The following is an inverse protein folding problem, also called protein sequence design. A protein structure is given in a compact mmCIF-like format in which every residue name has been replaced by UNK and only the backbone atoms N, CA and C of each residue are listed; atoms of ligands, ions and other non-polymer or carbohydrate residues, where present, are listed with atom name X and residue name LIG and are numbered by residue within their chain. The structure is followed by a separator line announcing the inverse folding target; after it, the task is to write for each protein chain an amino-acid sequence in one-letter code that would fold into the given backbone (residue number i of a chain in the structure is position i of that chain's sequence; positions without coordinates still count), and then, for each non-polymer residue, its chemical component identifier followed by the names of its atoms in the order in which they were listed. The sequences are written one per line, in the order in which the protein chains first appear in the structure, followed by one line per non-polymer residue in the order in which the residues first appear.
data_IF_668045112006
#
_entry.id   IF_668045112006
#
_cell.length_a   1.000
_cell.length_b   1.000
_cell.length_c   1.000
_cell.angle_alpha   90.00
_cell.angle_beta   90.00
_cell.angle_gamma   90.00
#
_symmetry.space_group_name_H-M   'P 1'
#
loop_
_entity.id
_entity.type
_entity.pdbx_description
1 polymer ?
#
# COMPACT_ATOMS: atom_id res chain seq x y z
N UNK A 1 -35.90 7.20 -15.90
CA UNK A 1 -35.40 7.50 -14.22
C UNK A 1 -34.24 8.53 -14.09
N UNK A 2 -34.69 10.00 -14.64
CA UNK A 2 -34.05 10.71 -14.25
C UNK A 2 -34.32 12.03 -13.19
N UNK A 3 -33.11 12.24 -12.38
CA UNK A 3 -33.43 13.18 -11.35
C UNK A 3 -32.87 14.54 -12.20
N UNK A 4 -33.62 15.47 -12.04
CA UNK A 4 -33.77 17.02 -12.10
C UNK A 4 -32.97 17.56 -11.13
N UNK A 5 -31.80 18.11 -11.29
CA UNK A 5 -31.08 19.65 -10.51
C UNK A 5 -31.54 20.45 -10.76
N UNK A 6 -32.72 21.30 -9.74
CA UNK A 6 -32.89 22.67 -10.01
C UNK A 6 -31.76 23.61 -9.39
N UNK A 7 -31.19 24.16 -10.15
CA UNK A 7 -30.77 25.81 -10.03
C UNK A 7 -31.14 26.65 -9.45
N UNK A 8 -30.79 27.33 -8.62
CA UNK A 8 -31.84 28.75 -8.12
C UNK A 8 -30.61 29.60 -8.23
N UNK A 9 -30.83 30.12 -9.17
CA UNK A 9 -30.64 31.95 -9.78
C UNK A 9 -31.05 32.69 -8.17
N UNK A 10 -29.89 33.40 -8.18
CA UNK A 10 -29.73 34.88 -7.07
C UNK A 10 -28.91 36.10 -7.72
N UNK A 11 -30.34 36.70 -7.73
CA UNK A 11 -30.58 38.18 -8.51
C UNK A 11 -30.20 38.93 -7.21
N UNK A 12 -29.05 40.03 -7.88
CA UNK A 12 -28.72 40.71 -7.13
C UNK A 12 -29.23 42.25 -7.22
N UNK A 13 -30.21 43.05 -6.47
CA UNK A 13 -30.61 44.31 -6.47
C UNK A 13 -30.23 45.37 -5.09
N UNK A 14 -29.83 46.36 -5.98
CA UNK A 14 -29.17 47.32 -5.53
C UNK A 14 -30.09 48.17 -5.51
N UNK A 15 -29.98 48.85 -3.60
CA UNK A 15 -30.63 50.32 -4.01
C UNK A 15 -29.93 51.83 -3.93
N UNK A 16 -29.76 52.16 -4.03
CA UNK A 16 -29.50 53.96 -4.33
C UNK A 16 -30.05 54.82 -2.69
N UNK A 17 -29.02 55.29 -1.93
CA UNK A 17 -28.60 56.77 -1.44
C UNK A 17 -29.98 56.93 -0.85
N UNK A 18 -29.90 57.08 0.56
CA UNK A 18 -30.15 58.47 1.24
C UNK A 18 -30.04 58.36 2.81
N UNK A 19 -29.46 59.56 3.54
CA UNK A 19 -29.41 59.84 5.12
C UNK A 19 -30.40 59.51 6.08
N UNK A 20 -29.56 59.09 7.43
CA UNK A 20 -29.90 59.28 8.86
C UNK A 20 -30.47 58.25 9.67
N UNK A 21 -29.50 58.56 10.74
CA UNK A 21 -29.74 58.25 12.36
C UNK A 21 -30.73 57.01 13.14
N UNK A 22 -29.91 56.46 12.92
CA UNK A 22 -30.57 55.71 14.50
C UNK A 22 -29.32 54.78 14.84
N UNK A 23 -29.47 54.56 16.49
CA UNK A 23 -28.40 54.05 17.33
C UNK A 23 -29.15 52.39 17.65
N UNK A 24 -28.51 52.02 18.70
CA UNK A 24 -29.13 50.68 19.50
C UNK A 24 -28.65 48.82 18.39
N UNK A 25 -28.53 48.34 18.31
CA UNK A 25 -28.67 46.56 18.46
C UNK A 25 -27.34 45.60 18.41
N UNK A 26 -26.58 45.67 18.84
CA UNK A 26 -26.27 44.30 19.52
C UNK A 26 -26.28 42.93 18.86
N UNK A 27 -25.73 42.58 19.24
CA UNK A 27 -24.99 41.03 19.02
C UNK A 27 -25.75 40.14 17.63
N UNK A 28 -25.00 40.69 16.41
CA UNK A 28 -25.03 39.31 15.42
C UNK A 28 -23.83 38.37 15.84
N UNK A 29 -24.64 37.23 16.50
CA UNK A 29 -23.86 36.06 16.79
C UNK A 29 -23.29 35.60 15.21
N UNK A 30 -21.92 35.81 15.24
CA UNK A 30 -21.28 34.58 13.33
C UNK A 30 -21.38 33.67 14.51
N UNK A 31 -22.52 32.82 14.16
CA UNK A 31 -22.22 31.18 14.15
C UNK A 31 -21.33 30.92 13.19
N UNK A 32 -20.46 31.25 13.31
CA UNK A 32 -19.44 30.16 12.44
C UNK A 32 -19.32 28.96 12.93
N UNK A 33 -20.59 27.77 12.23
CA UNK A 33 -20.30 26.39 12.07
C UNK A 33 -18.91 26.33 10.96
N UNK A 34 -18.20 25.85 11.69
CA UNK A 34 -17.25 25.28 11.32
C UNK A 34 -17.40 23.67 11.80
N UNK A 35 -17.67 23.29 10.79
CA UNK A 35 -18.00 21.56 10.56
C UNK A 35 -16.54 21.21 10.37
N UNK A 36 -16.73 20.82 12.13
CA UNK A 36 -15.29 20.06 12.46
C UNK A 36 -15.68 18.60 11.37
N UNK A 37 -15.21 18.35 10.24
CA UNK A 37 -15.18 17.13 9.55
C UNK A 37 -13.18 16.48 9.94
N UNK A 38 -14.00 16.45 11.13
CA UNK A 38 -12.59 15.73 12.02
C UNK A 38 -11.95 14.41 11.36
N UNK A 39 -11.02 15.25 10.29
CA UNK A 39 -10.18 13.96 9.84
C UNK A 39 -9.96 13.20 10.35
N UNK A 40 -10.53 12.08 10.84
CA UNK A 40 -10.13 11.22 12.04
C UNK A 40 -9.34 10.36 11.11
N UNK A 41 -8.18 10.32 11.06
CA UNK A 41 -6.64 9.71 11.14
C UNK A 41 -6.69 8.45 11.85
N UNK A 42 -6.93 7.64 10.49
CA UNK A 42 -7.31 6.23 10.80
C UNK A 42 -6.05 5.64 11.88
N UNK A 43 -6.19 5.79 13.02
CA UNK A 43 -4.78 4.98 13.66
C UNK A 43 -4.92 3.54 13.54
N UNK A 44 -4.45 3.04 12.75
CA UNK A 44 -4.25 1.73 11.90
C UNK A 44 -2.55 1.09 13.46
N UNK A 45 -3.21 -0.14 13.78
CA UNK A 45 -2.35 -0.77 14.47
C UNK A 45 -1.68 -1.88 13.56
N UNK A 46 -0.59 -1.26 14.24
CA UNK A 46 0.85 -2.03 13.51
C UNK A 46 0.89 -3.56 13.42
N UNK A 47 1.08 -4.44 12.37
CA UNK A 47 0.95 -5.75 12.29
C UNK A 47 2.83 -5.78 12.51
N UNK A 48 3.29 -6.63 12.83
CA UNK A 48 4.88 -7.15 12.90
C UNK A 48 4.73 -8.45 11.53
N UNK A 49 5.89 -8.03 11.41
CA UNK A 49 6.35 -8.74 10.31
C UNK A 49 7.87 -9.08 10.15
N UNK A 50 8.28 -10.12 10.00
CA UNK A 50 9.71 -11.13 10.09
C UNK A 50 9.66 -11.56 8.75
N UNK A 51 10.84 -11.37 8.04
CA UNK A 51 11.03 -11.73 6.94
C UNK A 51 13.13 -12.46 6.89
N UNK A 52 12.85 -13.57 6.58
CA UNK A 52 13.98 -14.44 6.94
C UNK A 52 14.52 -15.00 5.66
N UNK A 53 15.52 -15.92 5.17
CA UNK A 53 15.63 -16.59 4.41
C UNK A 53 15.85 -18.06 4.80
N UNK A 54 15.78 -18.97 3.99
CA UNK A 54 16.16 -20.63 3.97
C UNK A 54 17.19 -20.96 4.30
N UNK A 55 18.53 -19.72 3.73
CA UNK A 55 19.95 -20.17 4.79
C UNK A 55 20.32 -19.00 5.96
N UNK A 56 18.90 -18.74 6.67
CA UNK A 56 18.87 -17.63 7.84
C UNK A 56 19.27 -16.18 7.24
N UNK A 57 20.09 -15.77 8.02
CA UNK A 57 20.07 -14.23 8.30
C UNK A 57 21.47 -13.70 7.35
N UNK A 58 22.54 -14.82 6.36
CA UNK A 58 23.39 -14.60 5.36
C UNK A 58 22.44 -13.76 4.34
N UNK A 59 23.30 -12.64 4.39
CA UNK A 59 22.88 -11.38 3.34
C UNK A 59 23.13 -11.59 2.21
N UNK A 60 24.05 -12.64 1.75
CA UNK A 60 24.83 -12.96 0.05
C UNK A 60 24.60 -14.02 -0.66
N UNK A 61 24.13 -13.92 -1.43
CA UNK A 61 23.82 -15.06 -2.78
C UNK A 61 24.71 -14.63 -3.67
N UNK A 62 24.90 -16.31 -4.63
CA UNK A 62 25.89 -16.05 -5.46
C UNK A 62 24.94 -16.45 -6.97
N UNK A 63 25.58 -16.21 -8.16
CA UNK A 63 24.50 -16.39 -9.12
C UNK A 63 24.47 -18.04 -9.21
N UNK A 64 22.92 -18.26 -9.39
CA UNK A 64 22.30 -20.11 -9.22
C UNK A 64 21.87 -19.82 -8.44
N UNK A 65 21.83 -19.19 -7.52
CA UNK A 65 21.30 -19.49 -5.52
C UNK A 65 19.63 -19.53 -5.94
N UNK A 66 19.35 -20.88 -5.64
CA UNK A 66 18.11 -20.50 -5.33
C UNK A 66 17.09 -20.09 -3.98
N UNK A 67 16.98 -19.07 -3.72
CA UNK A 67 16.09 -18.08 -2.51
C UNK A 67 14.30 -18.53 -2.83
N UNK A 68 14.56 -18.95 -1.57
CA UNK A 68 13.06 -19.35 -0.41
C UNK A 68 13.51 -18.46 0.84
N UNK A 69 12.26 -17.33 0.68
CA UNK A 69 11.76 -16.13 1.44
C UNK A 69 10.90 -16.92 2.50
N UNK A 70 10.75 -16.66 4.02
CA UNK A 70 10.08 -17.35 5.01
C UNK A 70 9.33 -15.40 5.58
N UNK A 71 8.17 -15.71 5.42
CA UNK A 71 7.77 -14.78 6.23
C UNK A 71 6.54 -15.13 7.66
N UNK A 72 6.74 -14.37 8.41
CA UNK A 72 5.83 -14.69 10.06
C UNK A 72 5.22 -13.27 10.28
N UNK A 73 4.40 -13.21 10.27
CA UNK A 73 2.93 -12.56 10.93
C UNK A 73 2.43 -12.74 12.26
N UNK A 74 2.59 -11.54 13.34
CA UNK A 74 1.89 -11.86 14.55
C UNK A 74 0.45 -11.99 14.50
N UNK A 75 -0.22 -11.49 13.49
CA UNK A 75 -2.22 -11.51 13.42
C UNK A 75 -2.33 -11.88 12.06
N UNK A 76 -3.00 -12.60 12.01
CA UNK A 76 -4.28 -12.44 10.54
C UNK A 76 -3.69 -11.41 9.49
N UNK A 77 -3.28 -11.85 8.25
CA UNK A 77 -3.32 -10.45 7.45
C UNK A 77 -3.27 -11.41 6.06
N UNK A 78 -3.52 -10.12 4.90
CA UNK A 78 -3.59 -9.63 3.81
C UNK A 78 -1.61 -9.39 3.43
N UNK A 79 -0.95 -10.10 2.92
CA UNK A 79 -0.12 -9.75 1.98
C UNK A 79 0.36 -9.47 0.83
N UNK A 80 1.05 -8.27 0.59
CA UNK A 80 1.87 -7.85 -0.56
C UNK A 80 3.15 -8.03 -0.54
N UNK A 81 3.80 -9.07 -1.63
CA UNK A 81 5.09 -9.09 -1.63
C UNK A 81 5.54 -8.63 -2.91
N UNK A 82 6.64 -7.71 -2.69
CA UNK A 82 7.19 -6.68 -4.04
C UNK A 82 8.60 -7.09 -3.78
N UNK A 83 9.53 -7.62 -5.00
CA UNK A 83 10.62 -7.84 -5.05
C UNK A 83 11.22 -6.79 -5.57
N UNK A 84 12.16 -5.81 -5.22
CA UNK A 84 12.92 -4.36 -5.75
C UNK A 84 14.37 -5.01 -6.31
N UNK A 85 14.37 -5.25 -7.68
CA UNK A 85 16.02 -5.10 -8.08
C UNK A 85 16.74 -4.13 -8.07
N UNK A 86 18.12 -4.29 -8.64
CA UNK A 86 19.24 -3.69 -8.54
C UNK A 86 18.68 -2.65 -9.61
N UNK A 87 18.02 -2.50 -10.40
CA UNK A 87 17.74 -1.40 -11.12
C UNK A 87 16.52 -0.66 -10.91
N UNK A 88 16.32 -0.86 -9.44
CA UNK A 88 14.65 -0.27 -9.14
C UNK A 88 13.43 -0.58 -9.45
N UNK A 89 13.54 -2.05 -10.55
CA UNK A 89 12.19 -2.41 -11.02
C UNK A 89 11.44 -3.00 -9.80
N UNK A 90 10.47 -2.94 -10.02
CA UNK A 90 9.49 -3.54 -8.90
C UNK A 90 8.67 -4.60 -9.37
N UNK A 91 8.72 -6.02 -8.90
CA UNK A 91 7.98 -7.54 -8.96
C UNK A 91 7.27 -7.67 -7.97
N UNK A 92 6.22 -7.96 -8.20
CA UNK A 92 4.80 -8.20 -7.13
C UNK A 92 4.92 -9.81 -7.15
N UNK A 93 5.75 -10.44 -6.26
CA UNK A 93 5.87 -11.91 -6.05
C UNK A 93 4.52 -12.47 -5.53
N UNK A 94 3.72 -11.69 -4.61
CA UNK A 94 2.35 -11.70 -4.25
C UNK A 94 1.43 -10.89 -3.77
N UNK A 95 0.02 -10.97 -3.83
CA UNK A 95 -1.17 -12.04 -4.99
C UNK A 95 0.24 -11.97 -6.32
N UNK A 96 0.03 -13.29 -6.69
CA UNK A 96 0.32 -13.41 -8.67
C UNK A 96 -1.41 -14.40 -9.06
N UNK A 97 -0.92 -14.12 -10.33
CA UNK A 97 -1.68 -14.97 -10.96
C UNK A 97 -1.68 -16.83 -11.10
N UNK A 98 -0.44 -16.46 -10.59
CA UNK A 98 -0.09 -18.15 -10.62
C UNK A 98 -0.89 -18.93 -8.99
N UNK A 99 -0.91 -17.27 -7.66
CA UNK A 99 -0.94 -18.07 -6.38
C UNK A 99 -2.07 -16.81 -6.36
N UNK A 100 -3.40 -17.39 -5.75
CA UNK A 100 -4.56 -16.72 -5.76
C UNK A 100 -4.92 -16.36 -4.29
N UNK A 101 -3.90 -17.04 -3.28
CA UNK A 101 -3.89 -17.47 -1.86
C UNK A 101 -3.36 -15.94 -1.45
N UNK A 102 -4.50 -14.62 -0.74
CA UNK A 102 -3.53 -13.72 -0.21
C UNK A 102 -4.09 -13.67 1.30
N UNK A 103 -4.42 -14.19 1.90
CA UNK A 103 -5.24 -13.93 3.09
C UNK A 103 -4.09 -15.52 4.26
N UNK A 104 -3.24 -15.12 5.00
CA UNK A 104 -2.35 -16.00 5.75
C UNK A 104 -2.28 -15.93 7.10
N UNK A 105 -2.51 -16.76 7.83
CA UNK A 105 -2.63 -16.95 9.73
C UNK A 105 -1.60 -16.85 10.08
N UNK A 106 -1.40 -15.84 11.28
CA UNK A 106 -0.02 -15.07 11.97
C UNK A 106 0.24 -16.33 13.08
N UNK A 107 1.58 -16.63 13.32
CA UNK A 107 2.38 -17.63 13.46
C UNK A 107 2.87 -18.99 12.61
N UNK A 108 2.51 -18.73 11.37
CA UNK A 108 2.81 -19.38 10.11
C UNK A 108 4.02 -19.09 9.36
N UNK A 109 5.02 -20.01 8.92
CA UNK A 109 6.10 -19.44 8.03
C UNK A 109 5.56 -19.45 6.50
N UNK A 110 5.38 -18.53 6.09
CA UNK A 110 4.97 -18.18 4.23
C UNK A 110 6.20 -18.38 3.61
N UNK A 111 6.20 -19.72 3.07
CA UNK A 111 7.18 -19.41 1.70
C UNK A 111 7.07 -18.83 0.54
N UNK A 112 8.01 -18.34 0.14
CA UNK A 112 7.94 -16.84 -1.42
C UNK A 112 8.71 -17.55 -1.81
N UNK A 113 8.89 -18.11 -2.87
CA UNK A 113 7.61 -18.85 -3.58
C UNK A 113 7.77 -20.01 -2.47
N UNK A 114 5.86 -20.19 -2.82
CA UNK A 114 5.67 -21.64 -2.42
C UNK A 114 6.23 -22.83 -3.15
N UNK A 115 6.51 -23.99 -2.48
CA UNK A 115 6.95 -25.10 -2.70
C UNK A 115 6.49 -25.64 -3.70
N UNK A 116 5.11 -25.81 -4.57
CA UNK A 116 4.07 -25.72 -5.25
C UNK A 116 4.10 -24.52 -6.56
N UNK A 117 5.08 -23.57 -6.04
CA UNK A 117 5.19 -22.15 -7.30
C UNK A 117 5.32 -22.73 -8.54
N UNK A 118 5.49 -22.30 -9.41
CA UNK A 118 5.10 -22.36 -10.55
C UNK A 118 6.49 -21.45 -11.31
N UNK A 119 7.34 -21.21 -10.32
CA UNK A 119 8.17 -20.33 -10.58
C UNK A 119 9.56 -20.97 -9.50
N UNK A 120 10.81 -20.13 -9.43
CA UNK A 120 11.69 -20.69 -8.67
C UNK A 120 12.29 -19.29 -8.56
N UNK A 121 13.26 -18.74 -7.72
CA UNK A 121 13.68 -17.52 -7.23
C UNK A 121 15.43 -17.73 -7.60
N UNK A 122 15.72 -17.72 -8.86
CA UNK A 122 16.87 -17.89 -9.04
C UNK A 122 17.66 -16.41 -9.22
N UNK A 123 19.06 -16.26 -8.21
CA UNK A 123 20.16 -15.49 -8.40
C UNK A 123 20.33 -15.32 -9.85
N UNK A 124 20.61 -14.13 -10.84
CA UNK A 124 20.87 -13.92 -11.92
C UNK A 124 21.56 -12.49 -12.09
N UNK A 125 21.67 -11.94 -13.29
CA UNK A 125 22.58 -10.82 -13.34
C UNK A 125 21.42 -9.55 -13.70
N UNK A 126 21.31 -8.48 -13.42
CA UNK A 126 22.77 -7.68 -12.61
C UNK A 126 22.45 -8.02 -11.20
N UNK A 127 23.86 -8.07 -10.89
CA UNK A 127 24.34 -8.28 -9.52
C UNK A 127 23.88 -6.93 -8.59
N UNK A 128 24.04 -6.94 -7.38
CA UNK A 128 24.54 -6.00 -6.60
C UNK A 128 23.07 -6.25 -4.86
N UNK A 129 22.84 -4.73 -4.71
CA UNK A 129 21.83 -4.74 -3.41
C UNK A 129 20.57 -4.99 -4.31
N UNK A 130 19.55 -5.55 -3.54
CA UNK A 130 18.32 -5.86 -3.73
C UNK A 130 17.51 -5.72 -2.54
N UNK A 131 16.24 -6.06 -2.72
CA UNK A 131 15.35 -5.42 -1.69
C UNK A 131 14.04 -6.51 -1.56
N UNK A 132 13.55 -7.88 -1.04
CA UNK A 132 12.28 -8.03 -0.68
C UNK A 132 11.11 -7.04 0.47
N UNK A 133 10.40 -6.50 -0.09
CA UNK A 133 9.58 -5.59 0.84
C UNK A 133 7.68 -6.78 0.77
N UNK A 134 7.39 -6.70 2.25
CA UNK A 134 6.67 -7.42 2.86
C UNK A 134 5.18 -6.17 3.26
N UNK A 135 4.68 -5.93 2.77
CA UNK A 135 3.10 -5.66 3.31
C UNK A 135 2.22 -6.13 3.69
N UNK A 136 1.75 -5.91 4.93
CA UNK A 136 0.91 -6.51 5.57
C UNK A 136 -0.39 -5.56 6.12
N UNK A 137 -1.69 -5.96 5.65
CA UNK A 137 -3.06 -5.75 5.87
C UNK A 137 -4.01 -6.27 6.37
N UNK A 138 -5.48 -5.54 6.71
CA UNK A 138 -6.47 -6.57 7.32
C UNK A 138 -7.65 -6.45 6.31
N UNK A 139 -7.05 -6.24 4.81
CA UNK A 139 -7.77 -6.18 3.71
C UNK A 139 -7.14 -6.44 2.65
N UNK A 140 -7.78 -7.31 1.54
CA UNK A 140 -6.69 -7.75 0.28
C UNK A 140 -7.09 -6.28 -0.37
N UNK A 141 -5.71 -6.30 -1.21
CA UNK A 141 -5.80 -4.70 -2.06
C UNK A 141 -6.04 -5.74 -3.47
N UNK A 142 -6.54 -4.40 -4.52
CA UNK A 142 -6.83 -4.21 -5.64
C UNK A 142 -5.13 -5.01 -6.16
N UNK A 143 -5.46 -5.42 -7.54
CA UNK A 143 -4.01 -6.04 -8.16
C UNK A 143 -3.20 -4.19 -8.31
N UNK A 144 -1.74 -3.76 -8.44
CA UNK A 144 -1.24 -2.80 -8.48
C UNK A 144 -0.68 -2.75 -9.84
N UNK A 145 -0.87 -1.43 -10.24
CA UNK A 145 -0.77 -0.84 -11.81
C UNK A 145 0.71 -1.67 -12.66
N UNK A 146 0.63 -2.50 -13.89
CA UNK A 146 1.55 -3.06 -14.11
C UNK A 146 1.21 -3.90 -15.28
N UNK A 147 2.27 -4.94 -15.82
CA UNK A 147 2.86 -5.63 -16.56
C UNK A 147 2.50 -6.86 -15.94
N UNK A 148 1.63 -8.36 -16.44
CA UNK A 148 1.50 -9.73 -15.80
C UNK A 148 2.70 -10.36 -17.18
N UNK A 149 3.97 -10.80 -16.33
CA UNK A 149 5.16 -11.98 -16.99
C UNK A 149 4.24 -12.97 -17.42
N UNK A 150 4.76 -13.95 -18.52
CA UNK A 150 4.27 -15.00 -18.78
C UNK A 150 4.66 -16.27 -17.77
N UNK A 151 5.16 -15.73 -16.46
CA UNK A 151 5.48 -16.40 -15.31
C UNK A 151 4.06 -16.45 -13.98
N UNK A 152 3.52 -15.51 -14.60
CA UNK A 152 2.64 -14.87 -13.62
C UNK A 152 2.63 -13.80 -12.32
N UNK A 153 3.86 -13.53 -12.58
CA UNK A 153 4.79 -11.93 -11.83
C UNK A 153 3.86 -11.49 -12.37
N UNK A 154 3.92 -9.82 -11.71
CA UNK A 154 3.45 -8.70 -12.05
C UNK A 154 4.77 -7.73 -12.23
N UNK A 155 5.25 -7.34 -13.02
CA UNK A 155 6.06 -5.69 -12.85
C UNK A 155 4.97 -4.68 -12.69
N UNK A 156 5.87 -4.38 -11.87
CA UNK A 156 4.65 -3.06 -11.07
C UNK A 156 5.14 -1.43 -11.63
N UNK A 157 4.59 -0.65 -11.97
CA UNK A 157 4.70 0.43 -12.58
C UNK A 157 4.79 1.60 -11.63
N UNK A 158 4.76 1.19 -10.56
CA UNK A 158 4.61 2.97 -9.06
C UNK A 158 6.14 2.48 -8.25
N UNK A 159 6.31 3.00 -7.74
CA UNK A 159 7.17 3.44 -6.90
C UNK A 159 6.82 2.49 -5.27
N UNK A 160 7.72 2.14 -4.48
CA UNK A 160 7.84 1.87 -3.38
C UNK A 160 7.01 2.94 -2.17
N UNK A 161 6.93 3.84 -2.49
CA UNK A 161 6.15 4.72 -1.28
C UNK A 161 4.77 4.56 -1.93
N UNK A 162 4.59 4.58 -3.25
CA UNK A 162 3.05 4.64 -3.53
C UNK A 162 2.86 3.26 -3.68
N UNK A 163 3.17 2.31 -3.62
CA UNK A 163 2.74 1.02 -3.11
C UNK A 163 2.11 1.18 -1.46
N UNK A 164 3.60 1.53 -0.66
CA UNK A 164 3.03 1.46 0.73
C UNK A 164 1.66 2.62 1.04
N UNK A 165 1.52 3.44 0.29
CA UNK A 165 0.09 3.99 0.42
C UNK A 165 -0.75 3.42 -0.09
N UNK A 166 -0.77 3.06 -1.12
CA UNK A 166 -1.96 2.19 -1.70
C UNK A 166 -2.84 1.18 -0.60
N UNK A 167 -1.78 0.34 0.50
CA UNK A 167 -2.22 -0.88 1.21
C UNK A 167 -2.20 -0.10 1.74
N UNK A 168 -1.56 1.18 2.78
CA UNK A 168 -2.01 1.54 4.22
C UNK A 168 -3.47 2.47 4.26
N UNK A 169 -3.72 3.34 2.93
CA UNK A 169 -5.12 3.65 2.50
C UNK A 169 -6.15 2.32 2.31
N UNK A 170 -5.88 1.68 1.92
CA UNK A 170 -6.92 0.34 1.95
C UNK A 170 -6.95 -0.41 3.07
N UNK A 171 -6.31 -0.48 4.08
CA UNK A 171 -6.00 -0.78 5.17
C UNK A 171 -7.57 -0.45 6.01
N UNK A 172 -7.78 -1.08 7.39
CA UNK A 172 -9.04 -0.49 8.01
C UNK A 172 -8.25 0.14 9.40
N UNK A 173 -7.97 -1.08 9.69
CA UNK A 173 -7.38 -1.46 11.17
C UNK A 173 -6.37 -1.56 11.86
N UNK A 174 -5.58 -2.41 10.78
CA UNK A 174 -4.31 -3.36 10.68
C UNK A 174 -3.37 -3.19 9.37
N UNK A 175 -2.08 -2.56 10.05
CA UNK A 175 -1.29 -2.04 8.62
C UNK A 175 0.32 -2.46 9.30
N UNK A 176 0.99 -3.35 8.35
CA UNK A 176 2.60 -3.54 8.82
C UNK A 176 3.48 -3.17 7.48
N UNK A 177 4.88 -3.10 7.55
CA UNK A 177 5.75 -3.19 6.40
C UNK A 177 6.81 -3.69 6.94
N UNK A 178 7.12 -4.50 6.50
CA UNK A 178 9.04 -5.33 6.93
C UNK A 178 9.77 -4.81 5.24
N UNK A 179 11.23 -5.29 5.53
CA UNK A 179 12.28 -5.11 4.20
C UNK A 179 13.10 -6.02 4.99
N UNK A 180 13.77 -6.88 3.67
CA UNK A 180 14.98 -8.20 3.84
C UNK A 180 16.03 -7.38 2.79
N UNK A 181 17.10 -7.30 2.96
CA UNK A 181 18.14 -6.74 2.02
C UNK A 181 19.21 -7.69 2.19
N UNK A 182 18.55 -7.92 0.54
CA UNK A 182 19.84 -9.18 0.06
C UNK A 182 21.01 -8.51 -1.31
N UNK A 183 22.47 -8.97 -0.84
CA UNK A 183 23.56 -9.07 -1.74
C UNK A 183 23.44 -10.05 -3.04
N UNK A 184 23.69 -9.73 -4.23
CA UNK A 184 23.49 -10.99 -4.87
C UNK A 184 25.13 -10.50 -6.15
N UNK A 185 26.02 -11.53 -5.75
CA UNK A 185 27.54 -11.54 -6.88
C UNK A 185 27.44 -12.15 -8.12
N UNK A 186 28.28 -12.29 -8.50
CA UNK A 186 28.64 -13.38 -9.26
C UNK A 186 29.48 -14.90 -9.06
N UNK A 187 30.13 -14.25 -7.65
CA UNK A 187 30.66 -14.91 -6.97
C UNK A 187 31.41 -14.66 -5.72
#
# INVERSE_FOLDING_TARGET
MQINWLFKQCSIVTPSITTLLILVFNLNIACAEQSIVTKARLQTKKINIEITSHLGDTQSFVKGDVIKFLISLDIDAYITVIYQTVNQQFMQLLPNNKQKQTRYKSGLFIAVPSDDAAYRFTIAAPYGKEKVWVFASDKAIKPLPGKVLANGIRQVAIDIKTIKNIVLKNSKNYFGVASFTLSTSAR
#
